data_IF_762643505013
#
_entry.id   IF_762643505013
#
_cell.length_a   1.000
_cell.length_b   1.000
_cell.length_c   1.000
_cell.angle_alpha   90.00
_cell.angle_beta   90.00
_cell.angle_gamma   90.00
#
_symmetry.space_group_name_H-M   'P 1'
#
loop_
_entity.id
_entity.type
_entity.pdbx_description
1 polymer ?
#
# COMPACT_ATOMS: atom_id res chain seq x y z
N UNK A 1 12.47 29.42 1.50
CA UNK A 1 11.41 30.81 2.15
C UNK A 1 9.94 29.72 2.10
N UNK A 2 9.38 29.31 3.16
CA UNK A 2 8.23 29.19 3.43
C UNK A 2 8.00 27.60 3.77
N UNK A 3 8.51 26.71 4.39
CA UNK A 3 7.61 25.63 5.12
C UNK A 3 7.04 25.75 6.23
N UNK A 4 6.37 27.00 6.92
CA UNK A 4 5.84 26.95 7.93
C UNK A 4 4.17 27.48 7.09
N UNK A 5 4.07 28.17 6.18
CA UNK A 5 2.68 27.91 5.36
C UNK A 5 1.65 27.30 5.81
N UNK A 6 2.27 25.96 5.62
CA UNK A 6 1.22 25.09 4.67
C UNK A 6 0.18 24.15 6.01
N UNK A 7 0.89 24.18 7.00
CA UNK A 7 -0.01 23.61 8.17
C UNK A 7 -0.61 24.42 8.89
N UNK A 8 -0.72 25.75 8.60
CA UNK A 8 -2.09 26.92 8.53
C UNK A 8 -3.27 27.15 8.47
N UNK A 9 -3.20 26.05 6.99
CA UNK A 9 -4.00 26.37 6.22
C UNK A 9 -5.85 25.54 6.97
N UNK A 10 -6.40 26.77 6.81
CA UNK A 10 -8.00 26.26 7.70
C UNK A 10 -8.67 25.37 6.50
N UNK A 11 -8.82 25.92 5.56
CA UNK A 11 -9.80 24.78 4.09
C UNK A 11 -8.56 25.55 3.00
N UNK A 12 -9.05 23.80 2.06
CA UNK A 12 -8.16 24.34 0.46
C UNK A 12 -9.87 24.26 -0.34
N UNK A 13 -9.93 25.37 -1.11
CA UNK A 13 -11.12 25.74 -1.79
C UNK A 13 -11.56 24.33 -2.76
N UNK A 14 -12.73 23.44 -2.53
CA UNK A 14 -12.91 22.48 -3.39
C UNK A 14 -13.13 22.82 -4.34
N UNK A 15 -13.24 23.96 -5.45
CA UNK A 15 -13.57 24.84 -7.07
C UNK A 15 -12.51 25.05 -7.52
N UNK A 16 -11.04 24.43 -6.90
CA UNK A 16 -9.50 24.35 -7.20
C UNK A 16 -8.62 23.17 -6.69
N UNK A 17 -8.10 22.39 -7.63
CA UNK A 17 -7.05 21.74 -7.79
C UNK A 17 -6.18 22.19 -6.93
N UNK A 18 -5.49 21.55 -6.25
CA UNK A 18 -4.45 21.26 -5.58
C UNK A 18 -3.22 20.09 -5.25
N UNK A 19 -1.77 20.40 -6.10
CA UNK A 19 -0.71 19.53 -5.45
C UNK A 19 -0.04 20.06 -4.24
N UNK A 20 -0.10 19.36 -3.13
CA UNK A 20 0.62 19.69 -1.76
C UNK A 20 1.95 18.78 -1.67
N UNK A 21 3.29 19.31 -1.75
CA UNK A 21 4.26 18.50 -1.47
C UNK A 21 4.50 18.16 -0.04
N UNK A 22 5.10 17.22 0.36
CA UNK A 22 6.06 17.04 1.43
C UNK A 22 4.77 17.41 2.70
N UNK A 23 3.88 17.29 2.37
CA UNK A 23 2.73 17.73 3.69
C UNK A 23 3.09 16.69 4.64
N UNK A 24 3.31 17.25 5.82
CA UNK A 24 3.67 15.96 7.53
C UNK A 24 2.35 16.31 8.04
N UNK A 25 2.00 14.92 7.87
CA UNK A 25 1.04 14.38 8.66
C UNK A 25 1.46 13.92 10.26
N UNK A 26 2.61 13.74 10.71
CA UNK A 26 3.15 13.67 11.88
C UNK A 26 4.45 14.06 12.38
N UNK A 27 4.76 13.95 13.46
CA UNK A 27 6.12 14.82 14.33
C UNK A 27 7.14 14.13 13.17
N UNK A 28 7.84 13.04 12.71
CA UNK A 28 8.65 12.39 12.53
C UNK A 28 9.28 12.94 11.14
N UNK A 29 10.20 13.17 11.21
CA UNK A 29 10.63 13.48 9.19
C UNK A 29 10.78 12.94 8.21
N UNK A 30 10.28 11.84 8.59
CA UNK A 30 9.67 10.44 7.41
C UNK A 30 8.25 10.63 6.99
N UNK A 31 7.18 11.08 7.91
CA UNK A 31 5.75 11.53 8.28
C UNK A 31 5.74 12.59 6.91
N UNK A 32 6.05 12.07 5.90
CA UNK A 32 5.49 13.22 4.73
C UNK A 32 4.92 12.89 3.92
N UNK A 33 4.06 13.42 2.78
CA UNK A 33 3.23 12.58 1.93
C UNK A 33 2.90 13.87 0.89
N UNK A 34 2.98 13.36 -0.37
CA UNK A 34 2.24 14.29 -1.35
C UNK A 34 0.53 13.97 -2.07
N UNK A 35 -0.15 15.20 -1.76
CA UNK A 35 -1.39 14.47 -1.86
C UNK A 35 -2.04 15.79 -3.19
N UNK A 36 -2.42 15.19 -3.79
CA UNK A 36 -3.69 15.91 -4.95
C UNK A 36 -4.58 16.17 -4.50
N UNK A 37 -5.26 17.06 -4.75
CA UNK A 37 -6.98 17.41 -4.28
C UNK A 37 -7.28 17.64 -5.77
N UNK A 38 -8.19 16.87 -6.86
CA UNK A 38 -9.18 17.18 -7.58
C UNK A 38 -9.83 18.41 -7.56
N UNK A 39 -10.30 19.16 -8.61
CA UNK A 39 -11.15 20.31 -8.65
C UNK A 39 -12.47 19.78 -8.48
N UNK A 40 -13.98 20.45 -7.90
CA UNK A 40 -15.14 20.11 -7.70
C UNK A 40 -15.53 18.97 -6.64
N UNK A 41 -14.18 19.06 -5.39
CA UNK A 41 -14.27 17.87 -4.82
C UNK A 41 -15.47 17.97 -3.55
N UNK A 42 -15.59 16.81 -2.85
CA UNK A 42 -16.40 16.55 -2.07
C UNK A 42 -16.41 15.58 -1.41
N UNK A 43 -17.06 16.08 -0.14
CA UNK A 43 -17.05 14.58 1.18
C UNK A 43 -17.62 13.19 1.05
N UNK A 44 -18.48 13.20 0.18
CA UNK A 44 -19.59 12.49 0.13
C UNK A 44 -19.20 11.29 -1.48
N UNK A 45 -18.22 11.78 -2.50
CA UNK A 45 -18.12 10.80 -3.61
C UNK A 45 -16.49 11.23 -4.28
N UNK A 46 -15.93 11.91 -3.44
CA UNK A 46 -14.11 12.02 -3.72
C UNK A 46 -13.28 10.95 -3.24
N UNK A 47 -13.39 10.03 -4.10
CA UNK A 47 -12.57 9.04 -3.66
C UNK A 47 -11.16 9.39 -3.21
N UNK A 48 -10.41 8.47 -3.01
CA UNK A 48 -8.83 8.78 -2.75
C UNK A 48 -7.82 7.30 -3.02
N UNK A 49 -6.90 7.70 -3.70
CA UNK A 49 -5.92 6.41 -4.21
C UNK A 49 -4.71 6.61 -2.92
N UNK A 50 -4.01 5.82 -2.60
CA UNK A 50 -3.14 5.91 -1.43
C UNK A 50 -1.87 4.73 -1.59
N UNK A 51 -0.89 5.59 -2.16
CA UNK A 51 0.55 4.75 -2.45
C UNK A 51 0.98 4.68 -1.76
N UNK A 52 1.60 3.28 -1.52
CA UNK A 52 2.75 3.00 -0.31
C UNK A 52 4.05 2.71 -1.10
N UNK A 53 5.48 3.11 -0.84
CA UNK A 53 6.43 2.18 -1.46
C UNK A 53 7.10 0.75 -1.06
N UNK A 54 7.89 0.49 -1.82
CA UNK A 54 8.55 -0.24 -1.72
C UNK A 54 9.86 -0.07 -0.63
N UNK A 55 10.80 -1.18 -0.87
CA UNK A 55 12.17 -1.21 -0.01
C UNK A 55 12.68 -1.78 1.01
N UNK A 56 11.46 -2.84 1.08
CA UNK A 56 12.27 -3.85 2.28
C UNK A 56 11.71 -3.49 3.93
N UNK A 57 11.15 -2.50 4.06
CA UNK A 57 10.56 -1.77 5.25
C UNK A 57 11.90 -0.91 5.27
N UNK A 58 13.05 -0.19 4.97
CA UNK A 58 13.84 0.11 5.59
C UNK A 58 14.42 1.14 4.87
N UNK A 59 13.71 0.79 3.38
CA UNK A 59 14.45 1.74 2.42
C UNK A 59 13.67 2.71 1.51
N UNK A 60 13.51 3.55 0.66
CA UNK A 60 12.39 3.57 -0.59
C UNK A 60 11.90 4.94 -0.12
N UNK A 61 11.20 5.61 -1.06
CA UNK A 61 10.83 6.59 -0.73
C UNK A 61 9.42 6.91 -1.59
N UNK A 62 8.48 7.95 -1.42
CA UNK A 62 7.62 8.34 -1.77
C UNK A 62 7.91 8.60 -3.26
N UNK A 63 9.12 9.52 -3.87
CA UNK A 63 9.03 9.34 -5.19
C UNK A 63 8.99 8.06 -6.43
N UNK A 64 9.53 6.82 -5.64
CA UNK A 64 9.81 5.68 -6.60
C UNK A 64 7.94 5.97 -7.52
N UNK A 65 7.10 6.46 -6.65
CA UNK A 65 5.66 6.20 -7.03
C UNK A 65 4.84 7.61 -8.13
N UNK A 66 6.01 8.42 -8.02
CA UNK A 66 5.91 9.56 -9.24
C UNK A 66 5.22 9.46 -10.16
N UNK A 67 5.63 8.64 -10.90
CA UNK A 67 4.75 8.06 -12.24
C UNK A 67 3.60 7.71 -12.15
N UNK A 68 3.34 6.34 -11.02
CA UNK A 68 1.58 6.26 -11.08
C UNK A 68 1.22 7.50 -10.38
N UNK A 69 1.40 8.03 -9.52
CA UNK A 69 0.54 9.51 -9.30
C UNK A 69 0.57 10.42 -10.08
N UNK A 70 1.15 10.28 -10.52
CA UNK A 70 1.19 11.43 -12.32
C UNK A 70 -0.04 11.20 -13.29
N UNK A 71 0.55 9.37 -13.47
CA UNK A 71 -0.80 8.74 -13.97
C UNK A 71 -2.37 8.38 -13.58
N UNK A 72 -2.23 8.11 -12.39
CA UNK A 72 -3.89 8.33 -11.68
C UNK A 72 -4.42 9.95 -11.52
N UNK A 73 -4.10 11.09 -11.47
CA UNK A 73 -4.09 12.43 -11.40
C UNK A 73 -4.95 12.38 -12.88
N UNK A 74 -4.37 11.85 -14.25
CA UNK A 74 -4.39 12.40 -15.75
C UNK A 74 -5.66 11.04 -15.83
N UNK A 75 -6.09 9.63 -15.59
CA UNK A 75 -6.47 8.69 -15.37
C UNK A 75 -8.19 9.04 -14.52
N UNK A 76 -8.10 9.33 -13.46
CA UNK A 76 -9.14 9.83 -13.15
C UNK A 76 -9.09 10.87 -12.30
N UNK A 77 -9.47 12.26 -13.04
CA UNK A 77 -9.44 13.68 -12.48
C UNK A 77 -10.14 13.68 -11.53
N UNK A 78 -11.06 13.16 -10.92
CA UNK A 78 -11.96 13.69 -10.05
C UNK A 78 -11.52 12.63 -8.65
N UNK A 79 -10.74 11.84 -8.65
CA UNK A 79 -10.20 11.49 -7.07
C UNK A 79 -8.70 12.40 -6.93
N UNK A 80 -8.45 12.10 -5.46
CA UNK A 80 -7.55 12.61 -4.69
C UNK A 80 -6.66 11.58 -4.80
N UNK A 81 -5.28 11.73 -4.54
CA UNK A 81 -3.98 11.02 -5.01
C UNK A 81 -3.43 11.21 -3.84
N UNK A 82 -3.07 10.19 -2.93
CA UNK A 82 -1.83 10.21 -1.75
C UNK A 82 -1.04 9.46 -2.06
N UNK A 83 0.45 9.72 -2.06
CA UNK A 83 1.92 9.41 -2.07
C UNK A 83 2.67 9.46 -0.66
N UNK A 84 2.45 8.59 -0.32
CA UNK A 84 2.88 8.43 1.28
C UNK A 84 4.76 7.93 1.53
N UNK A 85 5.43 8.70 2.32
CA UNK A 85 6.47 8.36 2.91
C UNK A 85 6.18 7.91 4.49
N UNK A 86 6.99 6.87 4.77
CA UNK A 86 6.55 5.91 6.39
C UNK A 86 7.79 6.16 7.23
N UNK A 87 7.53 5.81 8.13
CA UNK A 87 9.00 5.32 9.02
C UNK A 87 9.78 4.28 8.42
N UNK A 88 10.37 4.29 8.27
CA UNK A 88 11.88 3.38 7.58
C UNK A 88 12.35 2.52 9.28
N UNK A 89 12.48 0.88 9.14
CA UNK A 89 12.87 0.16 10.06
C UNK A 89 14.49 0.62 10.17
N UNK A 90 14.80 0.71 10.97
CA UNK A 90 16.97 0.71 11.95
C UNK A 90 16.60 -0.07 12.78
N UNK A 91 18.05 -0.41 12.84
CA UNK A 91 18.37 -1.43 13.81
C UNK A 91 17.98 -0.97 15.36
N UNK A 92 17.34 -2.00 15.73
CA UNK A 92 16.48 -1.69 17.07
C UNK A 92 15.42 -1.05 17.05
N UNK A 93 14.79 -0.50 15.39
CA UNK A 93 13.31 0.42 15.63
C UNK A 93 12.95 -0.31 14.50
N UNK A 94 11.83 -1.60 14.38
CA UNK A 94 11.57 -2.51 13.60
C UNK A 94 10.30 -1.77 12.92
N UNK A 95 9.97 -2.16 11.41
CA UNK A 95 8.63 -1.72 10.64
C UNK A 95 7.14 -1.59 11.26
N UNK A 96 7.00 -2.98 11.71
CA UNK A 96 5.96 -3.28 12.81
C UNK A 96 5.98 -2.68 14.07
N UNK A 97 5.05 -2.06 14.66
CA UNK A 97 3.89 -1.80 14.18
C UNK A 97 3.65 -0.53 13.64
N UNK A 98 5.13 0.55 13.85
CA UNK A 98 4.89 1.74 13.20
C UNK A 98 4.39 2.32 12.26
N UNK A 99 4.98 1.38 11.12
CA UNK A 99 4.54 1.80 9.57
C UNK A 99 3.44 1.45 9.63
N UNK A 100 2.28 0.34 10.18
CA UNK A 100 1.00 0.56 10.01
C UNK A 100 -0.01 1.62 10.68
N UNK A 101 0.68 2.27 11.74
CA UNK A 101 0.57 3.44 12.29
C UNK A 101 0.70 4.59 11.81
N UNK A 102 1.74 4.50 10.90
CA UNK A 102 2.26 5.65 9.88
C UNK A 102 0.57 5.86 9.08
N UNK A 103 0.81 4.52 8.34
CA UNK A 103 -0.48 5.02 7.69
C UNK A 103 -1.95 5.08 7.98
N UNK A 104 -2.21 4.88 8.89
CA UNK A 104 -3.15 5.21 10.33
C UNK A 104 -3.04 6.73 10.22
N UNK A 105 -1.97 7.35 10.94
CA UNK A 105 -2.39 8.54 11.31
C UNK A 105 -2.06 9.52 9.29
N UNK A 106 -1.46 9.09 8.37
CA UNK A 106 -1.97 9.73 6.95
C UNK A 106 -3.19 9.88 6.64
N UNK A 107 -3.85 8.53 7.09
CA UNK A 107 -5.18 8.52 6.64
C UNK A 107 -6.09 9.78 7.64
N UNK A 108 -5.87 9.49 8.84
CA UNK A 108 -6.41 10.43 9.57
C UNK A 108 -6.32 12.22 9.31
N UNK A 109 -5.10 12.26 8.78
CA UNK A 109 -4.81 13.48 8.12
C UNK A 109 -5.95 13.98 7.06
N UNK A 110 -5.52 13.11 5.98
CA UNK A 110 -6.56 13.37 5.03
C UNK A 110 -8.08 13.46 5.36
N UNK A 111 -8.38 13.27 6.22
CA UNK A 111 -9.71 12.70 6.93
C UNK A 111 -10.53 14.32 7.31
N UNK A 112 -9.74 15.13 7.72
CA UNK A 112 -9.88 16.36 8.46
C UNK A 112 -10.51 16.86 7.00
N UNK A 113 -11.84 18.04 7.38
CA UNK A 113 -12.32 18.83 7.10
C UNK A 113 -12.15 19.23 5.75
N UNK A 114 -10.74 20.04 6.18
CA UNK A 114 -10.40 21.13 5.13
C UNK A 114 -9.34 20.62 4.01
N UNK A 115 -9.83 18.92 3.71
CA UNK A 115 -9.49 18.20 2.36
C UNK A 115 -10.82 18.26 1.21
N UNK A 116 -11.97 17.71 2.23
CA UNK A 116 -12.88 17.82 1.58
C UNK A 116 -12.65 16.73 0.71
N UNK A 117 -12.84 15.26 1.52
CA UNK A 117 -12.53 14.19 -0.01
C UNK A 117 -13.22 13.16 1.33
N UNK A 118 -13.97 12.03 0.40
CA UNK A 118 -14.67 10.79 1.54
C UNK A 118 -14.09 10.12 1.57
N UNK A 119 -14.44 8.91 2.78
CA UNK A 119 -14.17 7.94 3.26
C UNK A 119 -13.82 6.86 2.47
N UNK A 120 -13.52 6.72 1.20
CA UNK A 120 -13.58 5.65 0.77
C UNK A 120 -11.69 5.50 -0.41
N UNK A 121 -10.90 4.35 0.07
CA UNK A 121 -9.83 4.31 -0.36
C UNK A 121 -9.54 3.06 -1.25
N UNK A 122 -8.30 3.52 -2.41
CA UNK A 122 -7.89 2.22 -2.62
C UNK A 122 -6.30 2.52 -2.77
N UNK A 123 -5.51 1.25 -2.18
CA UNK A 123 -4.22 1.14 -2.22
C UNK A 123 -3.35 0.61 -2.81
N UNK A 124 -2.51 0.97 -3.49
CA UNK A 124 -1.37 0.55 -4.24
C UNK A 124 -0.35 0.25 -3.30
N UNK A 125 0.19 -0.92 -3.82
CA UNK A 125 1.36 -0.91 -2.82
C UNK A 125 2.37 -1.90 -3.96
N UNK A 126 3.89 -1.68 -3.73
CA UNK A 126 4.84 -2.53 -4.35
C UNK A 126 5.55 -3.14 -3.22
N UNK A 127 5.71 -4.54 -3.27
CA UNK A 127 6.89 -5.21 -2.29
C UNK A 127 6.67 -5.25 -0.71
N UNK A 128 7.10 -4.44 -0.09
CA UNK A 128 7.26 -4.29 1.20
C UNK A 128 5.73 -3.20 1.48
N UNK A 129 5.49 -2.14 0.46
CA UNK A 129 4.45 -1.20 0.71
C UNK A 129 3.00 -2.36 0.59
N UNK A 130 3.06 -2.92 -0.94
CA UNK A 130 1.91 -4.38 -0.58
C UNK A 130 1.81 -4.83 0.57
N UNK A 131 2.98 -5.29 0.65
CA UNK A 131 2.79 -6.23 2.28
C UNK A 131 1.85 -5.45 3.27
N UNK A 132 2.65 -3.55 3.36
CA UNK A 132 1.78 -2.85 4.25
C UNK A 132 0.35 -2.70 3.84
N UNK A 133 -0.11 -2.39 2.68
CA UNK A 133 -1.38 -2.51 1.84
C UNK A 133 -2.56 -3.21 2.73
N UNK A 134 -2.08 -4.73 2.60
CA UNK A 134 -2.56 -5.60 2.55
C UNK A 134 -3.03 -5.91 4.14
N UNK A 135 -1.95 -5.97 4.70
CA UNK A 135 -2.01 -6.15 6.64
C UNK A 135 -3.01 -4.78 7.00
N UNK A 136 -2.49 -3.52 6.40
CA UNK A 136 -3.36 -2.60 6.92
C UNK A 136 -4.77 -3.01 6.70
N UNK A 137 -5.32 -2.99 5.51
CA UNK A 137 -6.69 -3.31 4.40
C UNK A 137 -7.33 -4.36 5.26
N UNK A 138 -6.30 -5.54 5.56
CA UNK A 138 -7.26 -6.86 6.14
C UNK A 138 -7.01 -6.83 7.52
N UNK A 139 -6.83 -5.68 8.25
CA UNK A 139 -6.25 -6.08 9.99
C UNK A 139 -6.96 -5.02 10.75
N UNK A 140 -6.28 -3.70 10.22
CA UNK A 140 -5.81 -2.65 10.63
C UNK A 140 -7.29 -1.46 10.13
N UNK A 141 -8.22 -2.18 9.08
CA UNK A 141 -9.18 -0.90 8.71
C UNK A 141 -10.31 -0.85 9.68
N UNK A 142 -10.65 -0.79 10.80
CA UNK A 142 -11.87 -1.06 11.58
C UNK A 142 -13.58 -0.82 11.09
N UNK A 143 -13.30 0.31 10.01
CA UNK A 143 -14.34 1.10 9.67
C UNK A 143 -14.21 0.67 7.87
N UNK A 144 -13.82 0.04 7.33
CA UNK A 144 -13.62 -0.57 5.95
C UNK A 144 -13.59 0.29 5.27
N UNK A 145 -12.99 1.34 5.89
CA UNK A 145 -12.78 2.77 4.37
C UNK A 145 -11.75 2.45 2.84
N UNK A 146 -11.42 1.30 3.31
CA UNK A 146 -10.39 0.67 2.36
C UNK A 146 -11.24 -0.53 1.63
N UNK A 147 -11.53 -0.57 0.09
CA UNK A 147 -12.43 -0.81 -1.25
C UNK A 147 -11.82 -1.28 -1.61
N UNK A 148 -10.84 -1.36 -2.04
CA UNK A 148 -9.59 -1.81 -3.15
C UNK A 148 -7.73 -1.95 -2.41
N UNK A 149 -7.37 -3.44 -2.97
CA UNK A 149 -5.86 -3.15 -3.11
C UNK A 149 -5.57 -3.36 -4.31
N UNK A 150 -4.39 -2.76 -4.50
CA UNK A 150 -3.41 -3.18 -6.02
C UNK A 150 -2.03 -4.32 -4.97
N UNK A 151 -1.66 -5.07 -5.43
CA UNK A 151 -0.98 -5.76 -4.39
C UNK A 151 0.14 -5.87 -5.65
N UNK A 152 1.74 -5.62 -6.11
CA UNK A 152 2.34 -5.90 -6.33
C UNK A 152 3.63 -6.49 -5.94
N UNK A 153 4.06 -7.47 -6.09
CA UNK A 153 4.93 -8.51 -5.89
C UNK A 153 4.85 -8.76 -4.31
N UNK A 154 3.89 -8.21 -3.35
CA UNK A 154 3.84 -8.35 -2.10
C UNK A 154 3.97 -9.78 -1.01
N UNK A 155 4.76 -9.94 -0.39
CA UNK A 155 4.73 -11.16 0.88
C UNK A 155 3.49 -10.66 1.18
N UNK A 156 2.61 -12.26 1.63
CA UNK A 156 1.36 -12.30 2.39
C UNK A 156 1.58 -13.56 3.21
N UNK A 157 2.18 -14.49 3.21
CA UNK A 157 2.38 -15.26 4.23
C UNK A 157 4.02 -15.33 4.48
N UNK A 158 4.24 -14.78 5.81
CA UNK A 158 5.62 -14.91 6.74
C UNK A 158 5.56 -16.21 7.24
N UNK A 159 4.98 -16.47 7.40
CA UNK A 159 4.51 -18.23 8.02
C UNK A 159 4.94 -19.36 7.35
N UNK A 160 5.15 -18.78 5.83
CA UNK A 160 5.55 -20.05 4.90
C UNK A 160 7.00 -20.76 4.64
N UNK A 161 6.99 -21.61 4.54
CA UNK A 161 9.02 -22.51 4.81
C UNK A 161 9.41 -21.86 4.06
N UNK A 162 9.50 -21.33 2.88
CA UNK A 162 9.76 -20.52 1.59
C UNK A 162 10.91 -19.35 2.38
N UNK A 163 10.03 -18.80 3.29
CA UNK A 163 10.54 -17.70 4.36
C UNK A 163 11.24 -18.02 5.40
N UNK A 164 10.86 -18.48 6.51
CA UNK A 164 11.06 -19.52 7.44
C UNK A 164 12.90 -20.23 7.28
N UNK A 165 12.86 -20.46 6.36
CA UNK A 165 14.33 -21.32 5.84
C UNK A 165 15.30 -20.71 5.04
N UNK A 166 15.02 -19.65 4.67
CA UNK A 166 16.10 -19.14 3.73
C UNK A 166 16.50 -18.14 5.00
N UNK A 167 17.87 -17.59 4.32
CA UNK A 167 19.08 -16.56 5.54
C UNK A 167 18.37 -15.59 4.83
N UNK A 168 18.68 -15.19 3.43
CA UNK A 168 18.40 -14.12 3.10
C UNK A 168 17.21 -13.31 3.06
N UNK A 169 16.00 -14.11 3.52
CA UNK A 169 14.71 -14.05 4.01
C UNK A 169 14.51 -13.33 5.39
N UNK A 170 15.07 -14.14 6.36
CA UNK A 170 15.29 -13.70 7.97
C UNK A 170 15.51 -12.22 7.81
N UNK A 171 17.10 -11.85 7.28
CA UNK A 171 17.69 -10.35 6.92
C UNK A 171 16.53 -9.59 6.79
N UNK A 172 15.94 -10.18 5.30
CA UNK A 172 14.78 -9.01 4.88
C UNK A 172 13.67 -8.40 5.90
N UNK A 173 13.23 -9.94 6.52
CA UNK A 173 12.26 -9.64 7.70
C UNK A 173 12.81 -9.47 8.79
N UNK A 174 14.14 -9.08 9.02
CA UNK A 174 14.17 -8.29 10.19
C UNK A 174 14.16 -6.60 10.21
N UNK A 175 14.22 -6.30 9.21
CA UNK A 175 13.16 -5.04 8.83
C UNK A 175 12.15 -4.52 9.58
N UNK A 176 11.09 -5.31 9.15
CA UNK A 176 9.71 -5.43 9.02
C UNK A 176 9.85 -5.78 10.96
N UNK A 177 9.93 -6.86 11.45
CA UNK A 177 10.00 -7.58 12.96
C UNK A 177 11.02 -7.40 13.79
N UNK A 178 12.07 -6.69 13.37
CA UNK A 178 13.03 -6.68 14.32
C UNK A 178 14.00 -8.23 14.14
N UNK A 179 15.01 -8.33 15.45
CA UNK A 179 15.94 -9.61 15.19
C UNK A 179 14.96 -10.73 16.14
N UNK A 180 13.75 -10.94 15.73
CA UNK A 180 12.99 -12.24 16.17
C UNK A 180 12.57 -12.75 15.49
N UNK A 181 13.25 -14.13 15.38
CA UNK A 181 12.83 -15.50 14.19
C UNK A 181 11.75 -16.24 14.42
N UNK A 182 11.38 -16.75 13.68
CA UNK A 182 9.89 -17.77 13.50
C UNK A 182 9.90 -18.09 14.66
N UNK A 183 10.94 -19.06 14.96
CA UNK A 183 10.58 -19.99 15.88
C UNK A 183 10.92 -19.50 17.11
N UNK A 184 11.23 -18.14 17.56
CA UNK A 184 11.18 -17.44 18.97
C UNK A 184 9.41 -16.90 19.20
N UNK A 185 9.00 -16.12 18.23
CA UNK A 185 7.45 -15.86 18.07
C UNK A 185 6.95 -16.21 16.91
N UNK A 186 6.31 -17.30 16.54
CA UNK A 186 5.65 -17.73 15.36
C UNK A 186 4.20 -17.09 15.26
N UNK A 187 3.52 -16.12 16.90
CA UNK A 187 2.74 -15.38 16.75
C UNK A 187 2.71 -14.44 16.23
N UNK A 188 3.75 -13.60 16.29
CA UNK A 188 4.23 -12.32 15.32
C UNK A 188 3.98 -12.24 13.79
N UNK A 189 4.57 -13.74 13.58
CA UNK A 189 4.65 -13.68 12.13
C UNK A 189 3.76 -14.36 11.19
N UNK A 190 2.39 -14.76 11.98
CA UNK A 190 1.10 -15.12 11.71
C UNK A 190 0.34 -13.57 11.99
N UNK A 191 0.46 -12.89 12.77
CA UNK A 191 -0.10 -11.31 13.04
C UNK A 191 0.48 -10.65 11.89
N UNK A 192 1.60 -10.63 11.31
CA UNK A 192 2.12 -9.68 10.33
C UNK A 192 1.99 -10.32 9.16
N UNK A 193 1.26 -11.64 8.52
CA UNK A 193 1.15 -12.24 7.53
C UNK A 193 -0.43 -11.49 7.01
N UNK A 194 -0.35 -10.67 6.00
CA UNK A 194 -1.82 -10.53 5.72
C UNK A 194 -2.26 -11.99 4.73
N UNK A 195 -1.98 -12.98 4.33
CA UNK A 195 -2.96 -14.05 4.30
C UNK A 195 -3.51 -14.81 5.28
N UNK A 196 -3.32 -14.42 6.87
CA UNK A 196 -4.02 -14.96 7.15
C UNK A 196 -5.10 -13.84 8.63
N UNK A 197 -4.80 -12.86 7.76
CA UNK A 197 -5.69 -11.65 8.29
C UNK A 197 -6.73 -11.30 7.43
N UNK A 198 -7.04 -12.00 6.16
CA UNK A 198 -8.13 -11.87 5.37
C UNK A 198 -9.48 -12.56 6.23
N UNK A 199 -10.35 -11.82 5.73
CA UNK A 199 -11.55 -11.76 6.34
C UNK A 199 -13.27 -11.78 5.60
N UNK A 200 -14.32 -11.63 5.48
CA UNK A 200 -15.32 -11.78 4.99
C UNK A 200 -15.58 -10.26 4.55
N UNK A 201 -15.03 -9.23 5.37
CA UNK A 201 -14.98 -7.87 5.07
C UNK A 201 -13.63 -7.33 4.68
N UNK A 202 -12.53 -8.05 4.25
CA UNK A 202 -11.50 -7.41 3.36
C UNK A 202 -11.62 -6.96 2.22
N UNK A 203 -10.98 -5.81 1.45
CA UNK A 203 -11.39 -5.12 0.47
C UNK A 203 -11.10 -5.92 -0.93
N UNK A 204 -11.45 -6.26 -1.72
CA UNK A 204 -11.42 -6.59 -2.96
C UNK A 204 -9.69 -6.26 -3.50
N UNK A 205 -8.84 -7.28 -3.73
CA UNK A 205 -7.47 -7.74 -4.20
C UNK A 205 -6.90 -7.66 -5.02
N UNK A 206 -6.33 -6.64 -6.41
CA UNK A 206 -5.62 -7.51 -7.19
C UNK A 206 -4.10 -7.53 -7.21
N UNK A 207 -3.55 -8.89 -7.70
CA UNK A 207 -2.55 -9.33 -7.27
C UNK A 207 -1.76 -9.69 -8.42
N UNK A 208 0.06 -8.91 -8.22
CA UNK A 208 0.49 -9.51 -9.83
C UNK A 208 2.19 -9.89 -9.28
N UNK A 209 2.36 -10.82 -9.87
CA UNK A 209 3.82 -11.60 -9.21
C UNK A 209 4.74 -11.87 -10.62
N UNK A 210 6.21 -12.25 -10.54
CA UNK A 210 6.58 -12.86 -11.94
C UNK A 210 7.30 -14.29 -10.85
N UNK A 211 7.45 -14.95 -11.73
CA UNK A 211 7.87 -16.73 -11.56
C UNK A 211 9.19 -16.05 -11.41
N UNK A 212 10.13 -15.93 -12.01
CA UNK A 212 10.97 -15.76 -11.68
C UNK A 212 11.66 -14.46 -10.35
N UNK A 213 11.21 -13.91 -9.31
CA UNK A 213 11.10 -13.07 -8.59
C UNK A 213 12.09 -13.65 -7.09
N UNK A 214 13.38 -13.01 -7.43
CA UNK A 214 14.42 -13.90 -6.55
C UNK A 214 14.24 -12.93 -4.90
N UNK A 215 13.38 -12.32 -4.71
CA UNK A 215 12.57 -11.80 -3.20
C UNK A 215 11.63 -12.56 -2.57
N UNK A 216 10.84 -12.46 -4.03
CA UNK A 216 9.19 -13.12 -3.29
C UNK A 216 9.23 -14.46 -4.15
N UNK A 217 8.42 -15.31 -3.04
CA UNK A 217 8.09 -17.08 -3.87
C UNK A 217 6.86 -16.75 -3.92
N UNK A 218 6.90 -17.63 -5.48
CA UNK A 218 6.04 -17.90 -5.91
C UNK A 218 4.51 -18.28 -5.39
N UNK A 219 4.97 -18.80 -4.01
CA UNK A 219 3.90 -19.36 -3.32
C UNK A 219 2.86 -18.73 -2.55
N UNK A 220 3.44 -17.12 -2.71
CA UNK A 220 3.07 -16.19 -1.67
C UNK A 220 1.29 -15.42 -2.65
N UNK A 221 1.38 -15.86 -3.87
CA UNK A 221 0.43 -15.29 -4.79
C UNK A 221 -0.50 -16.96 -4.55
N UNK A 222 0.00 -17.58 -4.54
CA UNK A 222 -1.28 -18.72 -4.28
C UNK A 222 -2.04 -18.88 -2.74
N UNK A 223 -1.17 -18.59 -1.62
CA UNK A 223 -1.16 -18.41 -0.77
C UNK A 223 -2.31 -17.07 -0.24
N UNK A 224 -2.21 -16.64 -0.40
CA UNK A 224 -3.21 -15.17 -0.94
C UNK A 224 -4.35 -15.62 -1.29
N UNK A 225 -4.44 -15.75 -2.61
CA UNK A 225 -5.27 -16.41 -3.28
C UNK A 225 -6.23 -17.22 -2.29
N UNK A 226 -6.27 -18.38 -2.10
CA UNK A 226 -6.76 -19.40 -1.37
C UNK A 226 -7.30 -18.95 0.33
N UNK A 227 -6.67 -17.62 0.69
CA UNK A 227 -6.95 -17.09 2.28
C UNK A 227 -8.39 -16.58 1.34
N UNK A 228 -8.32 -15.39 0.23
CA UNK A 228 -9.50 -14.64 -0.14
C UNK A 228 -10.16 -15.31 -0.73
N UNK A 229 -10.58 -16.62 -1.69
CA UNK A 229 -11.04 -17.45 -1.50
C UNK A 229 -12.24 -18.07 -0.66
N UNK A 230 -11.25 -18.51 0.46
CA UNK A 230 -11.77 -19.22 1.45
C UNK A 230 -12.84 -18.35 2.20
N UNK A 231 -12.69 -17.43 2.42
CA UNK A 231 -13.60 -15.90 2.92
C UNK A 231 -14.19 -15.10 2.05
N UNK A 232 -14.77 -15.81 0.53
CA UNK A 232 -15.42 -15.53 -0.42
C UNK A 232 -15.20 -13.98 -0.87
N UNK A 233 -14.07 -13.30 -0.99
CA UNK A 233 -13.78 -11.97 -1.41
C UNK A 233 -12.87 -12.11 -2.58
N UNK A 234 -13.88 -11.20 -3.29
CA UNK A 234 -13.03 -11.16 -4.46
C UNK A 234 -11.89 -10.51 -5.29
N UNK A 235 -11.38 -11.21 -5.94
CA UNK A 235 -9.95 -11.13 -6.47
C UNK A 235 -9.78 -11.02 -7.64
N UNK A 236 -8.49 -10.71 -8.32
CA UNK A 236 -7.78 -11.19 -9.50
C UNK A 236 -6.07 -11.15 -9.03
N UNK A 237 -5.60 -12.06 -9.60
CA UNK A 237 -4.42 -12.81 -9.71
C UNK A 237 -3.63 -12.71 -10.65
N UNK A 238 -2.64 -12.32 -11.29
CA UNK A 238 -1.60 -12.83 -12.54
C UNK A 238 -0.31 -13.16 -11.89
N UNK A 239 0.13 -14.09 -12.61
CA UNK A 239 1.49 -14.71 -12.33
C UNK A 239 2.12 -14.10 -13.93
N UNK A 240 3.54 -13.35 -14.09
CA UNK A 240 3.77 -13.21 -15.48
C UNK A 240 5.56 -13.94 -15.36
N UNK A 241 5.23 -15.11 -16.28
CA UNK A 241 6.23 -15.74 -16.74
C UNK A 241 7.27 -14.95 -17.09
N UNK A 242 8.65 -15.82 -16.60
CA UNK A 242 9.33 -14.89 -16.68
C UNK A 242 10.24 -13.43 -16.24
N UNK A 243 8.95 -12.96 -15.52
CA UNK A 243 9.26 -11.87 -15.11
C UNK A 243 9.60 -11.97 -13.84
N UNK A 244 10.29 -10.48 -13.10
CA UNK A 244 11.02 -10.51 -11.95
C UNK A 244 10.10 -9.66 -10.87
N UNK A 245 11.02 -9.30 -10.21
CA UNK A 245 10.38 -8.22 -8.71
C UNK A 245 9.83 -6.75 -9.34
N UNK A 246 8.75 -6.65 -9.74
CA UNK A 246 7.80 -5.88 -10.25
C UNK A 246 8.58 -5.22 -11.63
N UNK A 247 9.64 -5.83 -12.37
CA UNK A 247 10.02 -5.48 -13.54
C UNK A 247 9.32 -5.62 -14.95
N UNK A 248 8.40 -5.66 -15.35
CA UNK A 248 7.91 -6.37 -16.31
C UNK A 248 8.10 -6.07 -17.50
N UNK A 249 8.45 -7.53 -18.13
CA UNK A 249 8.92 -6.54 -19.70
C UNK A 249 7.34 -5.73 -20.38
N UNK A 250 7.64 -5.62 -21.62
CA UNK A 250 7.18 -4.10 -22.43
C UNK A 250 5.24 -4.88 -22.11
N UNK A 251 5.39 -6.18 -22.95
CA UNK A 251 3.80 -6.92 -23.10
C UNK A 251 3.02 -7.41 -21.09
N UNK A 252 3.92 -7.18 -20.47
CA UNK A 252 3.62 -7.50 -19.60
C UNK A 252 2.99 -6.38 -18.54
N UNK A 253 3.86 -5.36 -18.83
CA UNK A 253 3.41 -4.10 -18.42
C UNK A 253 2.46 -3.53 -19.01
N UNK A 254 2.34 -3.44 -20.25
CA UNK A 254 1.07 -3.30 -20.97
C UNK A 254 -0.48 -3.63 -20.33
N UNK A 255 -0.40 -5.23 -19.94
CA UNK A 255 -1.37 -6.31 -19.69
C UNK A 255 -1.59 -5.69 -17.44
N UNK A 256 -0.81 -5.18 -17.38
CA UNK A 256 -0.90 -4.78 -15.76
C UNK A 256 -1.83 -3.49 -16.24
N UNK A 257 -1.29 -2.50 -16.88
CA UNK A 257 -2.03 -1.46 -16.53
C UNK A 257 -3.28 -1.46 -16.78
N UNK A 258 -3.55 -2.38 -17.86
CA UNK A 258 -5.32 -2.54 -17.91
C UNK A 258 -5.67 -3.41 -17.40
N UNK A 259 -4.87 -4.53 -16.64
CA UNK A 259 -6.02 -5.04 -15.76
C UNK A 259 -6.32 -4.24 -14.14
N UNK A 260 -5.52 -3.43 -13.92
CA UNK A 260 -5.66 -2.24 -12.54
C UNK A 260 -6.32 -1.34 -13.33
N UNK A 261 -6.48 -1.09 -14.44
CA UNK A 261 -7.93 -0.07 -14.63
C UNK A 261 -9.01 -0.61 -14.92
N UNK A 262 -9.40 -1.73 -15.31
CA UNK A 262 -10.23 -2.70 -15.27
C UNK A 262 -11.14 -3.09 -13.87
N UNK A 263 -9.83 -3.12 -13.34
CA UNK A 263 -10.53 -3.59 -11.58
C UNK A 263 -10.58 -2.39 -11.20
N UNK A 264 -10.06 -1.34 -11.04
CA UNK A 264 -10.40 0.24 -10.65
C UNK A 264 -12.09 0.73 -11.12
N UNK A 265 -12.26 0.41 -12.09
CA UNK A 265 -13.34 0.62 -13.24
C UNK A 265 -14.57 -0.24 -12.85
N UNK A 266 -14.10 -1.37 -12.34
CA UNK A 266 -15.61 -2.58 -11.67
C UNK A 266 -15.86 -1.95 -10.37
N UNK A 267 -14.79 -1.70 -9.49
CA UNK A 267 -15.20 -1.62 -8.19
C UNK A 267 -14.47 -0.86 -7.25
N UNK A 268 -14.64 0.54 -8.07
CA UNK A 268 -13.56 1.51 -7.13
C UNK A 268 -14.17 2.98 -8.14
N UNK A 269 -14.81 3.21 -9.49
CA UNK A 269 -15.02 4.16 -9.48
C UNK A 269 -16.03 4.65 -9.30
#
# INVERSE_FOLDING_TARGET
VKEDSINNVTSYDPKKSFTITDLSYGIHSQQKMDLYLPVNRNSDSTKVFILIHGGGWSAGDKADFNDLFNGLKSTYPDHAVMNLNYQLATPGSPGYPKQINDIQQAIDEIQLPKYNLSKQYFLFGASAGAHLSMLYGYAFDPNLFVKGICNTVGPTDLTDTAYINHPIYNAILGGLVGNVTYSQNPALYAEVSPAKRVTTDSPKTISFYGSVDPLIPVTQMSLLQKALDANGVESEATMYMGDGHGNWSPENAQDYLVKIISFIDKYFK
#
